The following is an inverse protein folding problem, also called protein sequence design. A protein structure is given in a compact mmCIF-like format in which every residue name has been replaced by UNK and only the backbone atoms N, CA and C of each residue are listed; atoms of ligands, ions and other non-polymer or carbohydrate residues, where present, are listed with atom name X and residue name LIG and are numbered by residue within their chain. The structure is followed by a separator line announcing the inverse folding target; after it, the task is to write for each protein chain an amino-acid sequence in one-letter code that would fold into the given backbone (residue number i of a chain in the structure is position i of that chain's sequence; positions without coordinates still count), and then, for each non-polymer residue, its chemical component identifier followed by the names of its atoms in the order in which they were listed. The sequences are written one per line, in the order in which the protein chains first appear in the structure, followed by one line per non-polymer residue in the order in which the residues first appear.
data_IF_312977489270
#
_entry.id   IF_312977489270
#
_cell.length_a   1.000
_cell.length_b   1.000
_cell.length_c   1.000
_cell.angle_alpha   90.00
_cell.angle_beta   90.00
_cell.angle_gamma   90.00
#
_symmetry.space_group_name_H-M   'P 1'
#
loop_
_entity.id
_entity.type
_entity.pdbx_description
1 polymer ?
#
# COMPACT_ATOMS: atom_id res chain seq x y z
N UNK A 1 -8.93 -12.00 18.07
CA UNK A 1 -8.16 -11.90 16.92
C UNK A 1 -7.11 -12.65 17.64
N UNK A 2 -6.49 -14.09 16.59
CA UNK A 2 -5.18 -14.49 17.21
C UNK A 2 -4.06 -14.34 16.93
N UNK A 3 -3.39 -14.48 18.56
CA UNK A 3 -1.68 -13.89 18.37
C UNK A 3 -1.12 -14.95 17.26
N UNK A 4 -0.97 -15.75 16.65
CA UNK A 4 -0.12 -16.52 16.01
C UNK A 4 -0.34 -16.25 14.40
N UNK A 5 -0.89 -15.48 14.49
CA UNK A 5 -1.39 -14.60 12.87
C UNK A 5 -0.02 -13.13 12.86
N UNK A 6 0.32 -13.11 13.79
CA UNK A 6 1.59 -12.24 14.18
C UNK A 6 3.09 -12.57 13.92
N UNK A 7 3.20 -13.62 13.80
CA UNK A 7 4.76 -14.19 14.12
C UNK A 7 4.73 -14.91 13.29
N UNK A 8 4.50 -15.04 11.82
CA UNK A 8 5.02 -15.63 10.82
C UNK A 8 5.61 -14.24 9.94
N UNK A 9 6.59 -13.76 10.16
CA UNK A 9 7.39 -12.68 9.03
C UNK A 9 6.59 -13.31 7.67
N UNK A 10 5.64 -12.37 7.18
CA UNK A 10 5.65 -12.06 6.06
C UNK A 10 7.12 -11.27 5.74
N UNK A 11 8.35 -11.41 4.46
CA UNK A 11 8.91 -10.41 4.23
C UNK A 11 8.54 -9.19 3.91
N UNK A 12 9.29 -8.02 5.03
CA UNK A 12 8.29 -6.98 4.96
C UNK A 12 8.68 -6.26 3.72
N UNK A 13 7.96 -5.98 2.45
CA UNK A 13 8.22 -5.03 1.13
C UNK A 13 8.50 -4.00 1.95
N UNK A 14 9.53 -3.37 0.90
CA UNK A 14 10.35 -1.74 0.92
C UNK A 14 9.28 -1.08 1.61
N UNK A 15 8.02 -0.97 0.56
CA UNK A 15 7.03 -0.08 0.90
C UNK A 15 5.95 -0.42 1.98
N UNK A 16 6.45 -1.02 2.70
CA UNK A 16 5.73 -1.19 4.13
C UNK A 16 6.38 -1.12 5.43
N UNK A 17 7.53 -0.47 5.09
CA UNK A 17 8.67 0.43 6.14
C UNK A 17 7.52 1.98 6.32
N UNK A 18 7.47 1.49 7.90
CA UNK A 18 6.82 2.67 8.56
C UNK A 18 8.08 3.15 8.58
N UNK A 19 8.68 4.82 8.38
CA UNK A 19 9.36 5.55 8.95
C UNK A 19 8.47 6.16 10.42
N UNK A 20 9.10 5.28 11.38
CA UNK A 20 8.75 5.59 12.92
C UNK A 20 8.76 6.99 13.33
N UNK A 21 7.48 7.77 14.02
CA UNK A 21 7.04 8.87 14.49
C UNK A 21 8.58 8.93 15.12
N UNK A 22 9.03 9.80 15.05
CA UNK A 22 9.35 11.18 16.05
C UNK A 22 9.90 10.43 17.33
N UNK A 23 10.69 9.93 17.78
CA UNK A 23 11.85 10.13 18.65
C UNK A 23 13.06 10.34 18.18
N UNK A 24 13.67 11.49 18.78
CA UNK A 24 15.30 11.84 18.34
C UNK A 24 16.10 11.03 18.94
N UNK A 25 16.07 9.86 18.64
CA UNK A 25 17.24 9.23 19.45
C UNK A 25 17.83 8.13 18.29
N UNK A 26 18.72 9.39 17.45
CA UNK A 26 20.10 8.12 16.11
C UNK A 26 20.66 7.86 16.94
N UNK A 27 20.50 6.43 17.60
CA UNK A 27 21.55 5.50 17.86
C UNK A 27 22.02 5.31 16.38
N UNK A 28 22.93 5.67 15.86
CA UNK A 28 23.88 5.63 14.55
C UNK A 28 24.56 3.86 14.32
N UNK A 29 24.18 2.74 15.39
CA UNK A 29 24.55 1.86 15.51
C UNK A 29 23.41 0.92 15.02
N UNK A 30 22.41 1.49 14.61
CA UNK A 30 21.37 0.19 13.75
C UNK A 30 21.04 0.58 12.59
N UNK A 31 22.35 0.69 11.90
CA UNK A 31 22.33 0.56 10.50
C UNK A 31 22.47 -0.66 9.84
N UNK A 32 21.90 -1.77 10.34
CA UNK A 32 21.86 -2.86 9.58
C UNK A 32 21.23 -4.17 9.70
N UNK A 33 20.07 -3.90 10.43
CA UNK A 33 19.83 -5.26 10.56
C UNK A 33 18.36 -5.48 10.37
N UNK A 34 17.55 -6.23 9.22
CA UNK A 34 16.16 -6.37 8.64
C UNK A 34 15.78 -6.50 10.14
N UNK A 35 14.73 -4.85 10.59
CA UNK A 35 14.13 -4.78 11.60
C UNK A 35 13.32 -6.43 12.33
N UNK A 36 13.93 -7.28 13.14
CA UNK A 36 12.80 -7.65 13.37
C UNK A 36 11.84 -7.14 14.52
N UNK A 37 11.05 -6.41 13.99
CA UNK A 37 10.25 -5.58 14.80
C UNK A 37 9.01 -6.45 15.19
N UNK A 38 8.84 -6.86 16.47
CA UNK A 38 7.81 -7.61 16.94
C UNK A 38 6.60 -7.18 16.45
N UNK A 39 6.47 -8.03 16.04
CA UNK A 39 5.00 -7.63 15.51
C UNK A 39 3.58 -7.49 16.41
N UNK A 40 4.02 -7.36 17.29
CA UNK A 40 3.07 -6.81 18.73
C UNK A 40 3.01 -4.86 18.60
N UNK A 41 4.28 -4.57 18.90
CA UNK A 41 4.37 -3.36 19.45
C UNK A 41 4.13 -2.10 18.59
N UNK A 42 4.34 -2.14 17.17
CA UNK A 42 3.59 -1.37 16.17
C UNK A 42 2.77 -1.67 15.60
N UNK A 43 1.62 -2.72 16.02
CA UNK A 43 0.66 -3.33 14.93
C UNK A 43 -0.25 -2.15 14.58
N UNK A 44 -1.12 -1.21 15.14
CA UNK A 44 -1.70 -0.57 15.17
C UNK A 44 -1.27 0.61 14.10
N UNK A 45 -0.60 1.05 14.12
CA UNK A 45 0.45 2.20 13.40
C UNK A 45 0.63 1.60 11.58
N UNK A 46 1.01 0.25 12.36
CA UNK A 46 1.24 -0.08 10.35
C UNK A 46 -0.18 -0.41 9.89
N UNK A 47 -1.53 -0.85 10.86
CA UNK A 47 -2.48 -0.81 10.02
C UNK A 47 -2.78 0.48 9.44
N UNK A 48 -2.91 1.55 10.31
CA UNK A 48 -3.21 2.54 10.09
C UNK A 48 -2.06 3.42 8.93
N UNK A 49 -0.80 2.77 8.60
CA UNK A 49 -0.14 3.29 7.54
C UNK A 49 -0.46 2.83 5.81
N UNK A 50 -1.07 1.87 6.21
CA UNK A 50 -1.40 0.65 5.49
C UNK A 50 -2.28 1.14 4.49
N UNK A 51 -3.44 1.32 5.71
CA UNK A 51 -5.12 1.80 5.00
C UNK A 51 -4.33 3.19 4.51
N UNK A 52 -3.55 4.06 5.09
CA UNK A 52 -3.42 5.30 4.10
C UNK A 52 -2.61 5.16 3.14
N UNK A 53 -1.64 4.41 2.95
CA UNK A 53 -1.66 3.58 1.80
C UNK A 53 -2.56 3.38 0.73
N UNK A 54 -3.67 2.75 1.12
CA UNK A 54 -4.46 2.11 0.18
C UNK A 54 -5.29 2.98 -0.37
N UNK A 55 -5.54 4.05 0.58
CA UNK A 55 -6.21 5.09 0.49
C UNK A 55 -5.74 6.16 -0.90
N UNK A 56 -4.67 6.77 -0.45
CA UNK A 56 -3.74 7.32 -1.49
C UNK A 56 -3.95 6.15 -3.37
N UNK A 57 -3.63 4.86 -3.04
CA UNK A 57 -3.09 3.97 -3.98
C UNK A 57 -4.90 4.26 -4.88
N UNK A 58 -6.05 4.15 -4.11
CA UNK A 58 -7.13 4.58 -4.67
C UNK A 58 -7.81 5.25 -5.43
N UNK A 59 -6.63 6.89 -5.11
CA UNK A 59 -7.02 7.46 -5.49
C UNK A 59 -6.14 8.09 -7.60
N UNK A 60 -5.08 7.33 -7.56
CA UNK A 60 -4.48 7.13 -8.68
C UNK A 60 -5.55 6.16 -9.61
N UNK A 61 -6.01 4.43 -8.71
CA UNK A 61 -6.64 3.54 -9.00
C UNK A 61 -7.94 3.92 -9.91
N UNK A 62 -8.21 4.87 -8.99
CA UNK A 62 -9.74 5.47 -9.64
C UNK A 62 -10.02 6.15 -11.24
N UNK A 63 -8.73 6.51 -11.88
CA UNK A 63 -8.61 6.74 -13.25
C UNK A 63 -8.83 5.33 -13.65
N UNK A 64 -8.10 4.56 -13.51
CA UNK A 64 -8.43 3.52 -14.33
C UNK A 64 -9.47 2.53 -13.56
N UNK A 65 -10.40 2.88 -13.26
CA UNK A 65 -11.32 2.55 -12.87
C UNK A 65 -11.43 1.18 -11.77
N UNK A 66 -10.24 0.86 -11.32
CA UNK A 66 -9.95 -0.20 -10.62
C UNK A 66 -9.86 0.56 -9.11
N UNK A 67 -10.39 -0.26 -7.93
CA UNK A 67 -9.88 -0.50 -6.22
C UNK A 67 -8.93 -1.33 -5.99
N UNK A 68 -8.23 -0.92 -4.58
CA UNK A 68 -7.73 -2.04 -3.58
C UNK A 68 -7.98 -2.04 -2.70
N UNK A 69 -7.94 -2.97 -1.85
CA UNK A 69 -8.65 -2.99 -0.30
C UNK A 69 -7.55 -3.61 0.58
N UNK A 70 -7.24 -3.16 1.80
CA UNK A 70 -6.27 -4.39 2.36
C UNK A 70 -6.97 -5.43 2.88
N UNK A 71 -6.25 -6.60 2.60
CA UNK A 71 -6.89 -8.25 2.78
C UNK A 71 -5.74 -8.64 4.46
N UNK A 72 -6.54 -8.66 5.51
CA UNK A 72 -5.77 -9.62 6.74
C UNK A 72 -4.22 -8.93 7.11
N UNK A 73 -4.38 -7.87 6.61
CA UNK A 73 -3.24 -6.76 6.94
C UNK A 73 -1.67 -7.49 6.45
N UNK A 74 -2.14 -8.41 5.35
CA UNK A 74 -0.29 -9.32 4.81
C UNK A 74 -0.88 -8.90 3.55
N UNK A 75 -1.76 -8.91 2.62
CA UNK A 75 -1.87 -8.96 0.86
C UNK A 75 -2.70 -7.61 1.00
N UNK A 76 -3.08 -7.27 -0.30
CA UNK A 76 -3.88 -6.57 -1.03
C UNK A 76 -5.09 -7.17 -2.27
N UNK A 77 -6.03 -6.80 -1.93
CA UNK A 77 -6.61 -7.24 -3.31
C UNK A 77 -7.61 -6.07 -3.71
N UNK A 78 -7.38 -6.40 -5.46
CA UNK A 78 -7.38 -5.43 -6.39
C UNK A 78 -8.93 -5.58 -7.20
N UNK A 79 -9.50 -4.84 -7.37
CA UNK A 79 -10.85 -5.32 -8.01
C UNK A 79 -11.30 -4.18 -9.13
N UNK A 80 -12.15 -4.44 -10.12
CA UNK A 80 -12.64 -3.39 -11.07
C UNK A 80 -14.02 -3.48 -10.64
N UNK A 81 -14.24 -2.47 -11.52
CA UNK A 81 -15.83 -2.03 -11.19
C UNK A 81 -17.11 -3.12 -12.35
N UNK A 82 -16.27 -4.52 -12.68
CA UNK A 82 -17.47 -5.33 -13.00
C UNK A 82 -17.05 -6.60 -12.36
N UNK A 83 -16.73 -6.47 -11.10
CA UNK A 83 -16.27 -7.62 -9.55
C UNK A 83 -15.18 -8.48 -10.03
N UNK A 84 -14.49 -8.76 -11.21
CA UNK A 84 -13.34 -9.25 -11.19
C UNK A 84 -12.26 -8.88 -10.38
N UNK A 85 -11.57 -9.37 -9.11
CA UNK A 85 -10.62 -9.33 -8.02
C UNK A 85 -9.17 -10.19 -8.10
N UNK A 86 -8.34 -9.61 -7.64
CA UNK A 86 -7.32 -10.30 -8.27
C UNK A 86 -6.88 -10.32 -6.43
N UNK A 87 -5.53 -11.23 -6.37
CA UNK A 87 -4.38 -10.99 -5.24
C UNK A 87 -3.65 -10.17 -5.39
N UNK A 88 -2.87 -9.39 -4.50
CA UNK A 88 -1.67 -8.42 -4.92
C UNK A 88 -0.96 -8.36 -3.55
N UNK A 89 0.57 -8.75 -3.72
CA UNK A 89 1.09 -9.25 -2.88
C UNK A 89 1.51 -8.12 -2.28
N UNK A 90 2.11 -7.03 -2.80
CA UNK A 90 3.22 -6.08 -2.22
C UNK A 90 2.61 -4.96 -3.22
N UNK A 91 3.28 -3.63 -3.17
CA UNK A 91 3.13 -2.25 -4.41
C UNK A 91 3.71 -2.63 -5.33
N UNK A 92 5.15 -3.97 -5.60
CA UNK A 92 5.42 -3.57 -6.80
C UNK A 92 4.64 -4.65 -7.49
N UNK A 93 4.19 -5.41 -6.78
CA UNK A 93 3.02 -6.88 -7.62
C UNK A 93 1.86 -6.13 -8.18
N UNK A 94 1.75 -4.81 -8.09
CA UNK A 94 0.19 -4.19 -7.97
C UNK A 94 0.07 -3.25 -9.15
N UNK A 95 0.95 -2.95 -9.63
CA UNK A 95 1.01 -2.24 -11.05
C UNK A 95 1.08 -3.25 -12.24
N UNK A 96 1.69 -4.36 -12.42
CA UNK A 96 1.56 -5.70 -13.24
C UNK A 96 0.21 -5.70 -13.54
N UNK A 97 -0.58 -6.27 -12.25
CA UNK A 97 -2.11 -7.22 -11.81
C UNK A 97 -3.16 -5.83 -12.60
N UNK A 98 -2.87 -4.82 -11.98
CA UNK A 98 -3.73 -3.71 -12.41
C UNK A 98 -4.03 -3.16 -14.07
N UNK A 99 -2.80 -2.90 -14.65
CA UNK A 99 -2.45 -3.22 -16.06
C UNK A 99 -3.43 -3.85 -16.86
N UNK A 100 -2.92 -5.79 -16.16
CA UNK A 100 -3.46 -6.71 -16.87
C UNK A 100 -5.25 -6.46 -16.54
N UNK A 101 -5.77 -6.22 -15.45
CA UNK A 101 -7.26 -5.88 -15.38
C UNK A 101 -7.82 -4.69 -15.81
N UNK A 102 -7.31 -3.80 -16.16
CA UNK A 102 -7.49 -3.09 -16.96
C UNK A 102 -7.67 -3.13 -18.37
N UNK A 103 -6.68 -3.67 -18.81
CA UNK A 103 -6.42 -3.66 -20.29
C UNK A 103 -5.82 -2.75 -20.79
N UNK A 104 -4.97 -1.85 -20.27
CA UNK A 104 -4.69 -0.65 -20.92
C UNK A 104 -3.49 -0.22 -20.17
N UNK A 105 -2.63 0.49 -20.65
CA UNK A 105 -0.91 0.44 -20.01
C UNK A 105 -0.96 1.46 -18.69
N UNK A 106 -0.44 1.44 -18.21
CA UNK A 106 -0.30 1.99 -16.55
C UNK A 106 0.88 3.40 -16.98
N UNK A 107 0.99 3.81 -17.48
CA UNK A 107 1.80 5.54 -17.51
C UNK A 107 1.25 6.63 -16.31
N UNK A 108 2.89 6.25 -15.66
CA UNK A 108 2.05 7.40 -13.97
C UNK A 108 2.11 9.31 -15.38
N UNK A 109 3.29 9.45 -16.48
CA UNK A 109 2.93 10.85 -16.79
C UNK A 109 2.30 11.06 -17.47
N UNK A 110 0.77 10.30 -17.59
CA UNK A 110 0.17 10.47 -18.76
C UNK A 110 -0.75 11.81 -18.62
N UNK A 111 -0.97 12.61 -19.00
CA UNK A 111 -1.33 14.23 -18.90
C UNK A 111 -2.86 13.93 -18.62
N UNK A 112 -3.48 12.87 -19.20
CA UNK A 112 -5.12 12.96 -18.79
C UNK A 112 -4.66 12.30 -16.99
N UNK A 113 -3.80 11.78 -16.59
CA UNK A 113 -4.43 11.03 -14.99
C UNK A 113 -3.33 12.13 -14.46
N UNK A 114 -2.41 13.22 -15.54
CA UNK A 114 -2.05 14.47 -14.15
C UNK A 114 -3.08 15.20 -13.66
N UNK A 115 -3.66 15.45 -14.88
CA UNK A 115 -5.01 16.34 -14.73
C UNK A 115 -6.49 16.19 -14.18
N UNK A 116 -6.26 14.79 -13.73
CA UNK A 116 -7.55 13.76 -13.14
C UNK A 116 -6.87 14.09 -11.98
N UNK A 117 -5.63 13.90 -11.20
CA UNK A 117 -5.16 14.01 -10.24
C UNK A 117 -5.53 15.47 -9.47
N UNK A 118 -4.85 16.31 -10.03
CA UNK A 118 -5.26 17.75 -9.73
C UNK A 118 -6.22 18.09 -9.70
N UNK A 119 -7.43 17.65 -10.61
CA UNK A 119 -8.43 17.88 -10.09
C UNK A 119 -9.23 17.89 -8.72
N UNK A 120 -8.66 16.57 -8.42
CA UNK A 120 -8.74 15.48 -6.91
C UNK A 120 -8.53 16.39 -6.18
N UNK A 121 -7.47 16.98 -5.80
CA UNK A 121 -6.81 17.38 -4.77
C UNK A 121 -7.50 18.50 -5.00
N UNK A 122 -7.85 19.52 -5.08
CA UNK A 122 -8.86 20.75 -5.11
C UNK A 122 -10.56 20.63 -4.64
N UNK A 123 -10.56 19.57 -4.62
CA UNK A 123 -12.05 18.92 -4.08
C UNK A 123 -11.84 18.62 -2.60
N UNK A 124 -10.87 18.46 -1.86
CA UNK A 124 -10.86 17.85 -0.67
C UNK A 124 -10.33 18.78 0.39
N UNK A 125 -10.80 20.31 0.15
CA UNK A 125 -10.08 21.13 0.54
C UNK A 125 -11.49 22.46 1.31
#
# INVERSE_FOLDING_TARGET
MCVLCGELISSFHWTDRTYGSDSCEIDDNLKGQNALISANENARERKRARLKRVGLLNQILAFYGLKINDWQGAKFVLCDKKGQSVIVNDLGDLWDKAQNLAKKEMDALDSNLLAFLNQQTHATH
#
